data_IF_423231229495
#
_entry.id   IF_423231229495
#
_cell.length_a   1.000
_cell.length_b   1.000
_cell.length_c   1.000
_cell.angle_alpha   90.00
_cell.angle_beta   90.00
_cell.angle_gamma   90.00
#
_symmetry.space_group_name_H-M   'P 1'
#
loop_
_entity.id
_entity.type
_entity.pdbx_description
1 polymer ?
#
# COMPACT_ATOMS: atom_id res chain seq x y z
N UNK A 1 17.88 -10.76 9.65
CA UNK A 1 19.05 -11.85 9.15
C UNK A 1 18.53 -13.08 9.15
N UNK A 2 18.76 -13.76 8.50
CA UNK A 2 18.33 -15.73 8.88
C UNK A 2 18.76 -16.05 9.79
N UNK A 3 19.35 -15.36 10.82
CA UNK A 3 19.08 -16.09 12.09
C UNK A 3 17.97 -15.42 13.51
N UNK A 4 17.86 -13.92 12.92
CA UNK A 4 17.05 -13.39 13.26
C UNK A 4 15.65 -14.07 12.90
N UNK A 5 15.40 -14.36 12.38
CA UNK A 5 13.98 -14.84 11.18
C UNK A 5 13.84 -16.26 12.12
N UNK A 6 15.12 -17.29 12.25
CA UNK A 6 15.03 -18.43 13.27
C UNK A 6 14.64 -18.28 14.28
N UNK A 7 15.07 -16.97 15.11
CA UNK A 7 15.02 -16.60 16.27
C UNK A 7 13.67 -16.24 16.62
N UNK A 8 12.95 -16.23 15.93
CA UNK A 8 11.43 -15.12 15.98
C UNK A 8 10.69 -16.19 16.06
N UNK A 9 11.37 -17.57 14.74
CA UNK A 9 9.85 -18.46 14.72
C UNK A 9 10.50 -19.24 16.07
N UNK A 10 11.44 -19.35 16.40
CA UNK A 10 11.55 -20.67 17.85
C UNK A 10 10.85 -19.75 18.98
N UNK A 11 10.92 -18.22 19.27
CA UNK A 11 10.40 -17.66 19.98
C UNK A 11 8.82 -17.63 19.98
N UNK A 12 8.19 -17.59 18.86
CA UNK A 12 6.43 -17.63 18.31
C UNK A 12 5.99 -18.93 18.71
N UNK A 13 6.98 -20.11 17.95
CA UNK A 13 6.90 -21.58 17.90
C UNK A 13 5.65 -22.16 19.65
N UNK A 14 6.15 -21.92 20.81
CA UNK A 14 5.46 -22.99 21.98
C UNK A 14 3.89 -21.66 21.87
N UNK A 15 4.29 -20.60 21.52
CA UNK A 15 2.65 -19.78 21.75
C UNK A 15 1.53 -20.45 20.32
N UNK A 16 2.25 -20.68 19.58
CA UNK A 16 1.60 -21.30 18.25
C UNK A 16 0.68 -22.89 18.51
N UNK A 17 1.79 -23.60 19.23
CA UNK A 17 1.73 -24.86 19.92
C UNK A 17 0.68 -24.63 20.65
N UNK A 18 0.96 -24.00 21.68
CA UNK A 18 -0.32 -23.58 22.97
C UNK A 18 -1.64 -23.50 22.19
N UNK A 19 -1.78 -22.94 21.53
CA UNK A 19 -3.48 -22.18 20.76
C UNK A 19 -3.50 -23.49 19.75
N UNK A 20 -3.00 -24.16 19.31
CA UNK A 20 -3.44 -25.24 18.73
C UNK A 20 -3.86 -26.13 20.03
N UNK A 21 -3.09 -26.66 20.72
CA UNK A 21 -3.64 -27.59 22.31
C UNK A 21 -4.84 -26.94 22.80
N UNK A 22 -5.32 -25.59 22.78
CA UNK A 22 -6.76 -25.13 23.20
C UNK A 22 -7.64 -25.54 22.50
N UNK A 23 -7.13 -25.85 21.21
CA UNK A 23 -8.26 -26.34 20.21
C UNK A 23 -9.55 -25.07 19.82
N UNK A 24 -9.62 -24.29 20.80
CA UNK A 24 -10.78 -23.65 20.70
C UNK A 24 -11.01 -22.71 19.22
N UNK A 25 -9.71 -22.46 18.62
CA UNK A 25 -9.74 -21.29 17.79
C UNK A 25 -8.90 -22.03 16.12
N UNK A 26 -8.93 -23.38 16.17
CA UNK A 26 -8.33 -23.79 15.09
C UNK A 26 -6.75 -24.01 14.81
N UNK A 27 -6.26 -23.93 14.05
CA UNK A 27 -4.84 -23.99 13.42
C UNK A 27 -4.64 -22.30 13.39
N UNK A 28 -3.27 -21.93 14.09
CA UNK A 28 -2.75 -20.74 13.43
C UNK A 28 -2.17 -20.98 11.96
N UNK A 29 -2.98 -20.36 10.89
CA UNK A 29 -2.59 -20.53 9.71
C UNK A 29 -0.67 -19.50 9.71
N UNK A 30 -0.16 -20.22 8.47
CA UNK A 30 1.20 -19.63 8.31
C UNK A 30 1.16 -17.61 7.93
N UNK A 31 0.45 -17.31 7.81
CA UNK A 31 0.06 -15.82 7.70
C UNK A 31 -0.03 -14.75 9.28
N UNK A 32 -1.04 -15.64 10.04
CA UNK A 32 -0.88 -15.51 11.10
C UNK A 32 0.58 -15.22 12.02
N UNK A 33 0.87 -16.30 11.61
CA UNK A 33 2.27 -16.90 12.64
C UNK A 33 3.26 -16.08 11.83
N UNK A 34 3.41 -15.41 10.47
CA UNK A 34 4.26 -14.08 10.60
C UNK A 34 3.53 -12.87 10.52
N UNK A 35 2.52 -12.57 10.37
CA UNK A 35 2.23 -11.28 10.96
C UNK A 35 2.49 -11.01 12.67
N UNK A 36 2.45 -12.47 13.42
CA UNK A 36 2.86 -12.20 14.95
C UNK A 36 4.30 -11.94 14.89
N UNK A 37 4.86 -12.78 14.18
CA UNK A 37 6.43 -12.94 13.94
C UNK A 37 7.23 -11.37 14.02
N UNK A 38 6.54 -10.64 12.70
CA UNK A 38 6.40 -9.15 12.46
C UNK A 38 6.30 -8.28 13.78
N UNK A 39 5.36 -8.26 14.10
CA UNK A 39 4.89 -7.73 15.63
C UNK A 39 6.10 -7.97 16.60
N UNK A 40 6.84 -9.07 16.65
CA UNK A 40 7.77 -9.74 17.62
C UNK A 40 8.83 -8.81 17.36
N UNK A 41 9.34 -8.30 15.88
CA UNK A 41 10.74 -7.96 15.40
C UNK A 41 10.27 -6.99 15.76
N UNK A 42 9.53 -5.85 15.27
CA UNK A 42 9.45 -4.55 15.29
C UNK A 42 9.50 -4.42 16.95
N UNK A 43 8.74 -5.09 17.87
CA UNK A 43 9.33 -4.75 18.73
C UNK A 43 10.56 -4.84 19.57
N UNK A 44 10.93 -6.08 18.76
CA UNK A 44 12.66 -6.45 19.70
C UNK A 44 13.16 -5.27 19.30
N UNK A 45 13.23 -4.21 17.60
CA UNK A 45 13.98 -3.46 17.87
C UNK A 45 13.85 -1.43 17.86
N UNK A 46 12.65 -1.74 18.95
CA UNK A 46 12.23 -0.25 19.36
C UNK A 46 11.86 0.44 18.05
N UNK A 47 11.04 0.05 17.11
CA UNK A 47 10.86 0.51 15.73
C UNK A 47 9.55 1.80 16.24
N UNK A 48 10.41 2.97 15.91
CA UNK A 48 9.56 4.21 15.95
C UNK A 48 7.84 4.02 15.69
N UNK A 49 8.13 3.69 14.15
CA UNK A 49 6.94 3.10 13.16
C UNK A 49 7.19 1.90 12.63
N UNK A 50 5.70 1.69 12.22
CA UNK A 50 5.21 0.40 11.53
C UNK A 50 4.36 -0.03 10.14
N UNK A 51 5.18 0.24 9.25
CA UNK A 51 4.23 0.07 8.19
C UNK A 51 3.67 -1.29 7.81
N UNK A 52 2.33 -1.00 8.34
CA UNK A 52 1.57 -2.56 7.64
C UNK A 52 1.07 -3.06 6.36
N UNK A 53 1.14 -3.55 5.85
CA UNK A 53 0.41 -4.06 4.86
C UNK A 53 -0.52 -4.96 4.74
N UNK A 54 -1.53 -5.14 4.45
CA UNK A 54 -2.42 -5.96 4.39
C UNK A 54 -2.68 -6.77 3.57
N UNK A 55 -3.01 -8.29 4.04
CA UNK A 55 -2.36 -9.26 3.22
C UNK A 55 -3.72 -9.40 2.44
N UNK A 56 -4.82 -9.43 2.95
CA UNK A 56 -5.78 -9.93 2.21
C UNK A 56 -7.64 -9.13 2.65
N UNK A 57 -8.12 -8.74 1.74
CA UNK A 57 -9.14 -7.77 2.32
C UNK A 57 -8.97 -6.63 3.70
N UNK A 58 -9.01 -6.52 4.47
CA UNK A 58 -8.91 -6.10 5.65
C UNK A 58 -9.30 -6.35 6.93
N UNK A 59 -11.11 -5.91 6.77
CA UNK A 59 -11.40 -6.41 8.11
C UNK A 59 -11.28 -7.64 9.00
N UNK A 60 -10.80 -8.98 8.21
CA UNK A 60 -10.32 -9.99 9.01
C UNK A 60 -8.96 -9.92 9.03
N UNK A 61 -8.43 -9.55 8.11
CA UNK A 61 -6.75 -9.73 8.10
C UNK A 61 -6.17 -10.08 9.56
N UNK A 62 -5.13 -10.72 9.52
CA UNK A 62 -4.11 -10.87 10.89
C UNK A 62 -3.82 -9.86 11.30
N UNK A 63 -3.46 -8.47 10.15
CA UNK A 63 -2.91 -7.53 10.49
C UNK A 63 -3.57 -6.60 11.68
N UNK A 64 -5.23 -6.70 11.34
CA UNK A 64 -6.02 -6.14 11.82
C UNK A 64 -6.53 -5.86 13.22
N UNK A 65 -5.19 -6.21 14.20
CA UNK A 65 -5.46 -6.57 15.53
C UNK A 65 -5.25 -4.86 16.03
N UNK A 66 -4.65 -4.12 15.37
CA UNK A 66 -3.66 -2.65 15.52
C UNK A 66 -4.72 -1.35 15.69
N UNK A 67 -4.46 -0.26 16.38
CA UNK A 67 -4.77 0.58 15.90
C UNK A 67 -3.80 1.49 15.55
N UNK A 68 -4.02 1.85 14.30
CA UNK A 68 -2.93 2.58 13.73
C UNK A 68 -2.99 4.34 13.64
N UNK A 69 -1.88 5.09 13.22
CA UNK A 69 -1.92 6.34 13.83
C UNK A 69 -2.76 7.35 12.31
N UNK A 70 -2.52 6.09 11.19
CA UNK A 70 -2.85 6.74 10.18
C UNK A 70 -3.47 5.42 9.25
N UNK A 71 -4.65 5.52 7.94
CA UNK A 71 -5.27 4.00 7.52
C UNK A 71 -5.09 4.19 5.80
N UNK A 72 -4.29 3.85 5.58
CA UNK A 72 -4.52 3.95 3.79
C UNK A 72 -5.04 3.13 2.76
N UNK A 73 -6.25 3.26 1.75
CA UNK A 73 -6.45 2.71 0.73
C UNK A 73 -5.97 2.82 -0.63
N UNK A 74 -5.22 1.88 -1.10
CA UNK A 74 -4.77 2.14 -2.56
C UNK A 74 -5.81 1.39 -3.56
N UNK A 75 -6.02 1.75 -4.93
CA UNK A 75 -6.98 1.54 -5.88
C UNK A 75 -7.58 0.30 -5.36
N UNK A 76 -9.06 0.22 -5.56
CA UNK A 76 -9.65 -1.29 -5.31
C UNK A 76 -10.06 -1.57 -6.77
N UNK A 77 -9.78 -3.08 -7.01
CA UNK A 77 -9.98 -3.73 -8.16
C UNK A 77 -10.23 -4.94 -7.97
N UNK A 78 -11.25 -5.35 -8.36
CA UNK A 78 -11.47 -7.36 -8.33
C UNK A 78 -10.41 -7.99 -8.36
N UNK A 79 -9.98 -8.43 -7.12
CA UNK A 79 -8.98 -9.22 -6.76
C UNK A 79 -9.71 -9.98 -5.98
N UNK A 80 -9.02 -11.54 -5.37
CA UNK A 80 -9.67 -12.40 -4.59
C UNK A 80 -11.36 -12.73 -4.72
N UNK A 81 -11.78 -12.70 -6.07
CA UNK A 81 -13.37 -12.26 -5.93
C UNK A 81 -14.06 -13.72 -5.45
N UNK A 82 -13.21 -14.82 -5.33
CA UNK A 82 -13.81 -16.08 -4.35
C UNK A 82 -13.59 -15.67 -2.76
N UNK A 83 -12.64 -14.86 -2.76
CA UNK A 83 -12.22 -14.85 -1.07
C UNK A 83 -13.49 -13.34 -0.35
N UNK A 84 -12.96 -12.42 -0.93
CA UNK A 84 -13.72 -11.48 -0.63
C UNK A 84 -15.01 -10.67 -1.64
N UNK A 85 -15.43 -11.46 -2.20
CA UNK A 85 -16.63 -11.24 -3.27
C UNK A 85 -16.85 -11.02 -4.55
N UNK A 86 -17.77 -10.69 -5.45
CA UNK A 86 -17.92 -10.91 -6.46
C UNK A 86 -18.35 -9.50 -6.96
N UNK A 87 -18.44 -8.54 -6.46
CA UNK A 87 -18.49 -6.87 -6.58
C UNK A 87 -17.27 -6.12 -5.94
N UNK A 88 -17.11 -4.78 -6.46
CA UNK A 88 -16.41 -4.18 -5.88
C UNK A 88 -16.79 -3.45 -4.76
N UNK A 89 -18.31 -3.47 -4.13
CA UNK A 89 -18.42 -2.50 -3.13
C UNK A 89 -18.11 -3.56 -1.95
N UNK A 90 -18.27 -5.30 -2.33
CA UNK A 90 -18.26 -5.97 -1.57
C UNK A 90 -16.45 -5.82 -0.93
N UNK A 91 -15.73 -6.05 -1.87
CA UNK A 91 -14.25 -5.80 -1.24
C UNK A 91 -14.26 -5.09 -0.95
N UNK A 92 -14.63 -3.89 -1.14
CA UNK A 92 -14.65 -2.15 -0.38
C UNK A 92 -14.70 -2.19 1.22
N UNK A 93 -16.13 -3.15 1.05
CA UNK A 93 -16.02 -3.31 2.77
C UNK A 93 -15.46 -4.28 3.66
N UNK A 94 -15.08 -5.31 3.00
CA UNK A 94 -13.51 -5.95 3.58
C UNK A 94 -12.36 -5.39 3.79
N UNK A 95 -12.27 -4.25 2.66
CA UNK A 95 -10.86 -3.58 3.35
C UNK A 95 -10.75 -2.32 3.49
N UNK A 96 -12.41 -1.20 3.87
CA UNK A 96 -12.58 -0.54 4.66
C UNK A 96 -12.16 -0.67 6.05
N UNK A 97 -12.49 -2.41 6.28
CA UNK A 97 -12.43 -2.76 7.98
C UNK A 97 -11.47 -2.36 8.77
N UNK A 98 -10.24 -1.47 7.46
CA UNK A 98 -8.99 -1.35 8.57
C UNK A 98 -9.49 0.11 9.42
N UNK A 99 -10.55 0.86 8.75
CA UNK A 99 -10.61 2.39 9.49
C UNK A 99 -11.15 2.04 10.83
N UNK A 100 -10.05 2.67 11.71
CA UNK A 100 -10.78 3.02 13.06
C UNK A 100 -11.28 4.22 13.56
N UNK A 101 -11.73 4.21 14.67
CA UNK A 101 -12.44 5.25 14.98
C UNK A 101 -11.48 6.22 15.42
N UNK A 102 -11.80 7.34 14.52
CA UNK A 102 -11.07 9.24 15.14
C UNK A 102 -9.81 8.79 14.39
N UNK A 103 -8.96 7.63 14.00
CA UNK A 103 -7.88 7.70 13.38
C UNK A 103 -8.20 8.05 11.32
N UNK A 104 -7.56 9.14 10.83
CA UNK A 104 -7.44 9.26 9.88
C UNK A 104 -7.80 8.42 8.39
N UNK A 105 -7.83 8.63 7.75
CA UNK A 105 -7.71 7.23 6.46
C UNK A 105 -7.27 8.85 5.08
N UNK A 106 -6.84 7.47 4.41
CA UNK A 106 -6.35 8.56 3.38
C UNK A 106 -6.48 7.43 1.67
N UNK A 107 -7.11 7.77 0.99
CA UNK A 107 -7.58 6.79 -0.09
C UNK A 107 -7.45 7.45 -1.45
N UNK A 108 -6.16 6.34 -2.55
CA UNK A 108 -6.79 6.79 -3.83
C UNK A 108 -8.03 7.14 -4.79
N UNK A 109 -8.07 7.29 -5.82
CA UNK A 109 -9.09 7.44 -6.02
C UNK A 109 -9.69 6.58 -6.46
N UNK A 110 -11.27 6.29 -6.34
CA UNK A 110 -11.72 5.07 -6.30
C UNK A 110 -13.24 5.26 -7.32
N UNK A 111 -13.69 4.25 -7.97
CA UNK A 111 -15.31 4.64 -8.19
C UNK A 111 -16.22 4.50 -7.32
N UNK A 112 -16.92 5.39 -7.97
CA UNK A 112 -18.51 6.11 -7.11
C UNK A 112 -18.70 5.09 -5.99
N UNK A 113 -19.44 3.99 -6.56
CA UNK A 113 -19.39 2.94 -5.57
C UNK A 113 -18.44 2.43 -4.68
N UNK A 114 -17.27 2.27 -4.49
CA UNK A 114 -16.61 2.02 -3.96
C UNK A 114 -16.32 3.37 -2.95
N UNK A 115 -16.00 4.43 -3.22
CA UNK A 115 -15.85 5.64 -2.71
C UNK A 115 -16.97 6.10 -2.13
N UNK A 116 -17.82 5.66 -2.08
CA UNK A 116 -19.28 5.85 -1.42
C UNK A 116 -19.12 4.94 -0.06
N UNK A 117 -18.79 3.66 -0.43
CA UNK A 117 -18.57 2.67 1.03
C UNK A 117 -17.29 2.88 1.89
N UNK A 118 -16.02 3.75 1.35
CA UNK A 118 -14.99 4.16 2.17
C UNK A 118 -15.68 5.68 3.20
N UNK A 119 -16.32 6.38 1.98
CA UNK A 119 -17.09 7.70 2.85
C UNK A 119 -17.80 7.11 3.80
N UNK A 120 -18.85 6.26 3.44
CA UNK A 120 -19.39 5.92 4.82
C UNK A 120 -19.03 5.68 5.96
N UNK A 121 -17.84 4.44 5.75
CA UNK A 121 -17.60 3.67 7.02
C UNK A 121 -16.11 4.83 7.60
N UNK A 122 -15.69 5.53 6.83
CA UNK A 122 -14.91 6.73 7.54
C UNK A 122 -15.81 7.55 8.18
N UNK A 123 -17.32 8.08 8.05
CA UNK A 123 -18.31 9.19 8.76
C UNK A 123 -18.27 7.91 9.75
N UNK A 124 -18.92 6.82 9.69
CA UNK A 124 -20.03 6.09 11.00
C UNK A 124 -18.48 6.16 11.85
N UNK A 125 -16.64 5.99 11.59
CA UNK A 125 -15.67 5.65 12.50
C UNK A 125 -15.70 7.36 13.20
N UNK A 126 -16.07 8.19 12.76
CA UNK A 126 -15.83 9.71 13.06
C UNK A 126 -14.27 10.07 12.83
N UNK A 127 -13.77 9.34 11.33
CA UNK A 127 -12.34 9.51 10.66
C UNK A 127 -12.67 10.40 9.48
N UNK A 128 -11.46 11.11 9.62
CA UNK A 128 -10.88 12.61 8.60
C UNK A 128 -10.49 11.77 7.61
N UNK A 129 -11.47 11.69 6.02
CA UNK A 129 -10.78 11.00 4.93
C UNK A 129 -10.16 11.98 3.89
N UNK A 130 -9.11 11.67 3.57
CA UNK A 130 -8.52 12.33 2.21
C UNK A 130 -8.20 11.57 1.28
N UNK A 131 -8.99 11.83 -0.05
CA UNK A 131 -9.39 11.08 -1.32
C UNK A 131 -8.12 12.01 -2.06
N UNK A 132 -7.54 11.20 -2.77
CA UNK A 132 -6.36 11.54 -3.93
C UNK A 132 -7.27 11.79 -5.33
N UNK A 133 -7.22 13.10 -5.80
CA UNK A 133 -8.06 13.58 -6.84
C UNK A 133 -9.13 14.29 -6.75
N UNK A 134 -9.16 14.45 -5.44
CA UNK A 134 -10.65 15.46 -5.09
C UNK A 134 -9.79 16.11 -3.64
N UNK A 135 -9.42 15.79 -2.68
CA UNK A 135 -8.51 16.82 -1.65
C UNK A 135 -6.91 17.40 -2.08
N UNK A 136 -6.55 16.14 -2.60
CA UNK A 136 -4.79 15.92 -2.92
C UNK A 136 -5.37 16.00 -4.34
N UNK A 137 -4.16 16.93 -5.04
CA UNK A 137 -4.38 16.57 -6.72
C UNK A 137 -2.57 16.75 -7.37
N UNK A 138 -2.35 15.87 -8.34
CA UNK A 138 -1.04 15.32 -8.95
C UNK A 138 -1.21 15.63 -10.19
N UNK A 139 0.18 16.19 -10.82
CA UNK A 139 0.45 16.29 -12.15
C UNK A 139 1.46 15.41 -12.48
N UNK A 140 1.49 14.49 -13.89
CA UNK A 140 2.35 13.74 -14.02
C UNK A 140 3.27 15.23 -15.32
N UNK A 141 4.82 15.73 -15.17
CA UNK A 141 5.29 16.34 -15.56
C UNK A 141 6.47 15.70 -16.90
N UNK A 142 7.35 14.90 -16.33
CA UNK A 142 8.05 14.48 -17.04
C UNK A 142 8.52 12.95 -16.91
N UNK A 143 8.89 11.85 -18.22
CA UNK A 143 8.85 10.31 -17.77
C UNK A 143 10.32 10.13 -19.02
N UNK A 144 10.83 9.12 -17.93
CA UNK A 144 11.98 8.71 -18.43
C UNK A 144 12.13 6.88 -18.21
N UNK A 145 12.99 6.39 -18.95
CA UNK A 145 13.47 5.17 -18.23
C UNK A 145 14.18 5.18 -17.12
N UNK A 146 14.41 6.13 -16.45
CA UNK A 146 14.26 5.99 -14.64
C UNK A 146 13.80 6.31 -13.64
N UNK A 147 12.50 6.81 -14.24
CA UNK A 147 11.21 7.15 -13.96
C UNK A 147 10.71 8.37 -14.15
N UNK A 148 10.18 8.67 -13.03
CA UNK A 148 8.98 10.16 -13.37
C UNK A 148 9.27 11.05 -12.48
N UNK A 149 8.59 12.70 -12.94
CA UNK A 149 8.64 13.69 -12.13
C UNK A 149 7.42 13.70 -12.06
N UNK A 150 6.93 14.50 -11.02
CA UNK A 150 5.04 14.86 -10.69
C UNK A 150 5.15 16.38 -9.88
N UNK A 151 4.21 16.42 -10.00
CA UNK A 151 3.68 17.86 -8.59
C UNK A 151 2.18 17.34 -8.34
N UNK A 152 2.75 17.53 -6.96
CA UNK A 152 1.52 17.09 -5.73
C UNK A 152 1.33 18.42 -5.40
N UNK A 153 -0.20 18.80 -5.39
CA UNK A 153 -0.95 19.63 -4.58
C UNK A 153 -1.15 19.42 -2.95
N UNK A 154 -0.45 18.81 -2.38
CA UNK A 154 -1.05 18.60 -0.62
C UNK A 154 -2.00 19.33 -0.34
N UNK A 155 -2.34 18.82 0.78
CA UNK A 155 -3.06 19.97 1.91
C UNK A 155 -2.27 20.80 2.71
N UNK A 156 -1.47 20.47 3.19
CA UNK A 156 -0.25 21.11 3.83
C UNK A 156 0.89 21.89 3.01
N UNK A 157 1.04 21.35 2.17
CA UNK A 157 2.30 21.78 1.37
C UNK A 157 2.07 21.24 -0.29
N UNK A 158 2.44 21.88 -1.41
CA UNK A 158 3.14 21.57 -2.55
C UNK A 158 4.39 20.85 -2.72
N UNK A 159 4.41 20.01 -3.74
CA UNK A 159 5.62 19.06 -3.63
C UNK A 159 5.89 19.22 -5.30
N UNK A 160 7.18 19.01 -5.64
CA UNK A 160 7.61 19.07 -6.63
C UNK A 160 8.73 17.62 -6.86
N UNK A 161 8.54 16.69 -6.88
CA UNK A 161 8.79 14.97 -6.99
C UNK A 161 9.37 14.15 -8.13
N UNK A 162 10.63 13.53 -7.81
CA UNK A 162 11.11 12.42 -8.91
C UNK A 162 10.58 11.27 -8.00
N UNK A 163 9.97 10.26 -8.74
CA UNK A 163 9.91 8.63 -8.02
C UNK A 163 11.24 7.87 -9.17
N UNK A 164 11.72 6.99 -8.65
CA UNK A 164 12.36 6.07 -9.55
C UNK A 164 11.59 5.22 -9.76
N UNK A 165 10.31 4.73 -10.05
CA UNK A 165 9.27 4.16 -10.37
C UNK A 165 8.33 4.14 -11.73
N UNK A 166 8.50 3.13 -12.96
CA UNK A 166 7.49 3.91 -13.93
C UNK A 166 6.04 3.11 -13.78
N UNK A 167 4.97 4.02 -14.70
CA UNK A 167 3.80 4.10 -14.85
C UNK A 167 3.37 4.69 -13.74
N UNK A 168 1.99 5.90 -14.51
CA UNK A 168 1.27 7.01 -13.76
C UNK A 168 0.59 6.35 -12.29
N UNK A 169 0.16 4.65 -12.66
CA UNK A 169 0.13 4.23 -11.24
C UNK A 169 0.62 4.78 -10.11
N UNK A 170 2.39 4.51 -10.14
CA UNK A 170 2.69 4.55 -9.15
C UNK A 170 3.08 6.18 -8.34
N UNK A 171 2.80 7.24 -9.47
CA UNK A 171 2.44 8.62 -9.23
C UNK A 171 1.03 8.52 -7.81
N UNK A 172 0.12 8.09 -8.14
CA UNK A 172 -1.16 7.93 -7.70
C UNK A 172 -0.81 7.09 -6.10
N UNK A 173 0.27 5.89 -6.23
CA UNK A 173 0.38 5.43 -4.96
C UNK A 173 1.08 6.19 -4.22
N UNK A 174 2.26 7.07 -4.54
CA UNK A 174 3.04 8.25 -3.85
C UNK A 174 2.67 9.22 -3.79
N UNK A 175 1.23 9.83 -4.26
CA UNK A 175 0.38 10.31 -3.66
C UNK A 175 -0.70 10.10 -2.22
N UNK A 176 -1.08 8.58 -2.50
CA UNK A 176 -1.18 8.17 -1.14
C UNK A 176 -0.73 8.63 0.06
N UNK A 177 0.45 7.88 -0.16
CA UNK A 177 2.03 7.66 0.68
C UNK A 177 1.83 9.01 1.15
N UNK A 178 2.25 10.27 0.41
CA UNK A 178 2.20 11.62 0.35
C UNK A 178 1.15 12.28 1.78
N UNK A 179 0.35 12.00 1.22
CA UNK A 179 -1.14 11.79 2.02
C UNK A 179 -1.17 11.26 3.63
N UNK A 180 -0.71 10.40 3.26
CA UNK A 180 -0.25 9.61 5.06
C UNK A 180 0.55 10.54 5.68
N UNK A 181 1.58 10.58 5.22
CA UNK A 181 2.72 11.94 5.79
C UNK A 181 2.08 13.08 5.80
N UNK A 182 1.05 13.92 5.46
CA UNK A 182 0.48 14.81 5.85
C UNK A 182 -0.44 14.88 6.97
N UNK A 183 -0.97 13.38 6.65
CA UNK A 183 -1.97 13.05 7.84
C UNK A 183 -0.99 13.12 9.39
N UNK A 184 -0.12 12.38 9.54
CA UNK A 184 0.88 12.44 10.71
C UNK A 184 1.40 13.85 11.04
N UNK A 185 1.65 14.83 9.48
CA UNK A 185 1.93 16.17 10.08
C UNK A 185 1.39 16.93 10.96
N UNK A 186 -0.17 16.47 10.60
CA UNK A 186 -1.54 17.25 11.08
C UNK A 186 -1.98 16.90 12.42
N UNK A 187 -1.16 15.34 12.65
CA UNK A 187 -0.96 14.68 14.07
C UNK A 187 -0.16 15.40 14.87
N UNK A 188 0.65 16.11 14.95
CA UNK A 188 2.00 16.59 15.48
C UNK A 188 3.24 16.10 14.92
N UNK A 189 3.60 14.84 14.53
CA UNK A 189 4.54 14.66 13.94
C UNK A 189 5.65 15.48 13.15
N UNK A 190 6.78 15.63 13.53
CA UNK A 190 7.92 16.45 12.75
C UNK A 190 8.35 15.77 11.55
N UNK A 191 7.76 15.99 10.45
CA UNK A 191 8.33 15.19 9.35
C UNK A 191 8.95 16.20 8.31
N UNK A 192 10.23 16.42 7.78
CA UNK A 192 10.52 17.78 7.47
C UNK A 192 10.46 17.51 5.53
N UNK A 193 9.95 18.71 5.50
CA UNK A 193 9.59 18.53 3.56
C UNK A 193 10.83 18.28 3.05
N UNK A 194 12.16 18.02 3.04
CA UNK A 194 13.04 17.41 2.63
C UNK A 194 13.53 15.96 2.29
N UNK A 195 12.37 15.42 4.06
CA UNK A 195 12.61 13.59 3.93
C UNK A 195 11.79 13.34 2.98
N UNK A 196 10.39 13.73 3.05
CA UNK A 196 9.96 13.38 2.09
C UNK A 196 10.31 13.51 0.70
N UNK A 197 11.04 14.58 -0.05
CA UNK A 197 11.21 14.49 -1.39
C UNK A 197 12.05 13.35 -1.36
N UNK A 198 13.37 13.24 -0.37
CA UNK A 198 14.41 12.50 -0.20
C UNK A 198 14.22 11.28 -0.03
N UNK A 199 12.73 10.97 0.32
CA UNK A 199 11.99 9.44 0.93
C UNK A 199 11.52 9.00 -0.72
N UNK A 200 10.84 10.28 -1.40
CA UNK A 200 10.20 9.14 -2.34
C UNK A 200 11.30 9.12 -3.86
N UNK A 201 12.45 9.70 -3.82
CA UNK A 201 13.55 9.81 -4.63
C UNK A 201 14.45 8.60 -4.44
N UNK A 202 13.96 8.06 -3.32
CA UNK A 202 15.15 6.98 -2.83
C UNK A 202 14.12 5.50 -2.81
N UNK A 203 13.19 5.70 -3.29
CA UNK A 203 12.45 4.52 -4.07
C UNK A 203 13.05 3.13 -4.31
N UNK A 204 12.94 1.62 -3.76
CA UNK A 204 13.74 1.04 -5.03
C UNK A 204 12.23 0.07 -4.86
N UNK A 205 11.81 -0.66 -5.38
CA UNK A 205 10.46 -1.71 -5.84
C UNK A 205 10.82 -2.86 -6.97
N UNK A 206 10.93 -3.57 -6.55
CA UNK A 206 11.58 -4.78 -7.40
C UNK A 206 10.56 -5.30 -8.24
N UNK A 207 10.63 -6.22 -9.13
CA UNK A 207 9.26 -6.24 -9.95
C UNK A 207 8.49 -5.53 -10.29
N UNK A 208 8.37 -4.21 -10.06
CA UNK A 208 7.38 -3.26 -10.81
C UNK A 208 7.83 -2.47 -11.78
N UNK A 209 7.83 -2.63 -13.03
CA UNK A 209 7.48 -2.44 -14.07
C UNK A 209 9.30 -2.34 -14.32
N UNK A 210 10.32 -2.96 -13.47
CA UNK A 210 12.04 -2.76 -13.19
C UNK A 210 12.87 -3.11 -15.03
N UNK A 211 13.32 -2.42 -15.15
CA UNK A 211 14.35 -2.38 -16.10
C UNK A 211 15.35 -3.38 -15.63
N UNK A 212 15.58 -4.56 -15.97
CA UNK A 212 16.80 -5.30 -15.59
C UNK A 212 17.95 -5.28 -16.61
N UNK A 213 17.56 -5.22 -17.83
CA UNK A 213 18.82 -4.30 -19.01
C UNK A 213 18.14 -3.65 -19.85
N UNK A 214 18.72 -2.81 -20.45
CA UNK A 214 18.79 -1.79 -21.44
C UNK A 214 19.06 -1.77 -22.65
N UNK A 215 19.74 -2.95 -23.08
CA UNK A 215 20.49 -3.59 -24.58
C UNK A 215 20.61 -4.91 -24.42
N UNK A 216 19.33 -5.95 -24.87
CA UNK A 216 18.17 -4.93 -25.37
C UNK A 216 17.24 -4.69 -23.58
N UNK A 217 15.86 -4.12 -24.11
CA UNK A 217 15.07 -3.69 -23.05
C UNK A 217 14.58 -4.95 -22.59
N UNK A 218 14.96 -5.07 -21.33
CA UNK A 218 14.28 -6.24 -20.55
C UNK A 218 13.75 -5.75 -19.32
N UNK A 219 12.32 -5.88 -19.32
CA UNK A 219 11.30 -5.08 -18.51
C UNK A 219 10.56 -6.30 -17.79
N UNK A 220 10.56 -6.30 -16.19
CA UNK A 220 9.83 -7.54 -15.12
C UNK A 220 8.77 -6.67 -14.11
N UNK A 221 7.70 -7.30 -14.82
CA UNK A 221 6.73 -6.56 -13.52
C UNK A 221 5.73 -7.93 -13.11
N UNK A 222 4.98 -7.81 -11.64
CA UNK A 222 4.39 -8.47 -11.08
C UNK A 222 2.79 -8.41 -11.22
N UNK A 223 2.66 -7.99 -12.02
CA UNK A 223 0.73 -7.69 -12.61
C UNK A 223 0.25 -9.14 -12.98
N UNK A 224 -0.68 -9.23 -12.21
CA UNK A 224 -1.44 -11.13 -12.10
C UNK A 224 -2.86 -10.90 -12.36
N UNK A 225 -3.32 -9.55 -12.38
CA UNK A 225 -4.61 -9.34 -12.08
C UNK A 225 -5.30 -8.88 -13.19
N UNK A 226 -6.69 -8.79 -13.95
CA UNK A 226 -6.95 -7.96 -15.16
C UNK A 226 -6.89 -6.44 -15.13
N UNK A 227 -6.84 -6.17 -13.89
CA UNK A 227 -6.82 -4.63 -13.66
C UNK A 227 -5.15 -3.74 -14.05
N UNK A 228 -4.40 -4.95 -12.91
CA UNK A 228 -2.68 -4.55 -13.19
C UNK A 228 -2.44 -5.02 -14.50
N UNK A 229 -2.75 -5.95 -15.48
CA UNK A 229 -2.31 -5.72 -16.62
C UNK A 229 -2.84 -4.81 -17.56
N UNK A 230 -3.84 -4.54 -17.55
CA UNK A 230 -4.38 -3.39 -18.07
C UNK A 230 -3.36 -1.82 -17.78
N UNK A 231 -3.22 -1.72 -16.43
CA UNK A 231 -2.34 -0.89 -16.14
C UNK A 231 -0.45 -0.72 -16.41
N UNK A 232 -0.56 -2.05 -16.40
CA UNK A 232 0.98 -2.62 -17.41
C UNK A 232 1.07 -2.21 -18.87
N UNK A 233 0.12 -2.79 -19.24
CA UNK A 233 0.28 -2.71 -20.82
C UNK A 233 -0.33 -1.15 -21.59
N UNK A 234 -1.03 -0.14 -20.95
CA UNK A 234 -1.01 1.04 -21.00
C UNK A 234 0.42 1.73 -20.86
N UNK A 235 1.15 1.46 -19.53
CA UNK A 235 2.28 1.96 -19.40
C UNK A 235 3.20 1.47 -20.11
N UNK A 236 3.69 -0.03 -20.86
CA UNK A 236 4.18 -0.22 -21.97
C UNK A 236 4.14 0.65 -23.02
N UNK A 237 2.67 0.94 -23.42
CA UNK A 237 2.54 1.28 -25.04
C UNK A 237 2.43 2.86 -24.76
N UNK A 238 3.02 3.48 -23.60
CA UNK A 238 3.50 5.17 -23.47
C UNK A 238 4.61 5.10 -23.64
N UNK A 239 5.64 4.34 -23.05
CA UNK A 239 6.72 3.86 -22.81
C UNK A 239 7.39 3.52 -24.12
N UNK A 240 6.67 2.39 -25.36
CA UNK A 240 7.51 2.09 -26.25
C UNK A 240 6.64 2.76 -27.55
N UNK A 241 7.85 3.75 -27.90
CA UNK A 241 7.09 4.51 -29.18
C UNK A 241 7.45 3.55 -30.68
N UNK A 242 6.54 2.97 -30.58
CA UNK A 242 7.03 1.51 -31.74
C UNK A 242 7.39 0.72 -31.82
N UNK A 243 8.40 0.56 -30.87
CA UNK A 243 9.23 -0.68 -30.73
C UNK A 243 8.22 -1.74 -30.51
N UNK A 244 8.95 -3.47 -31.24
CA UNK A 244 8.40 -4.21 -30.85
C UNK A 244 8.42 -4.76 -29.10
N UNK A 245 6.83 -5.10 -28.96
CA UNK A 245 7.11 -6.01 -27.57
C UNK A 245 7.44 -7.38 -27.54
N UNK A 246 7.61 -7.69 -27.06
CA UNK A 246 7.61 -9.74 -27.01
C UNK A 246 7.32 -10.06 -25.47
N UNK A 247 6.44 -10.39 -25.04
CA UNK A 247 5.94 -10.67 -23.93
C UNK A 247 6.15 -12.05 -23.46
#
# INVERSE_FOLDING_TARGET
TKDEFASLVESVKPHIEEVARFGRYGFITLFEALTAMAFLHFKNIEADFQVLEVGLGGRLDSTNVIYPLVSGITSISLDHTAILGDSLEKIAIEKAGIIKRKIPVVSAPQEDGVLKVIKQKASDADAELTVIGQDLEWTALESNYEGQRFELAGRLMRYDLWIPLLGKHQLENASVAIGIIEALISEGWNIPFRNVVTGISSVRWPCRMEILSREPIIIVDGAHNPYSVRRLTQSLLEMAARKRIIV
#
